data_IF_746706341438
#
_entry.id   IF_746706341438
#
_cell.length_a   1.000
_cell.length_b   1.000
_cell.length_c   1.000
_cell.angle_alpha   90.00
_cell.angle_beta   90.00
_cell.angle_gamma   90.00
#
_symmetry.space_group_name_H-M   'P 1'
#
loop_
_entity.id
_entity.type
_entity.pdbx_description
1 polymer ?
#
# COMPACT_ATOMS: atom_id res chain seq x y z
N UNK A 1 -28.72 44.43 9.38
CA UNK A 1 -27.01 43.60 9.20
C UNK A 1 -26.73 43.98 10.41
N UNK A 2 -26.13 42.70 11.19
CA UNK A 2 -25.35 42.84 12.50
C UNK A 2 -24.13 43.56 11.87
N UNK A 3 -24.31 44.73 12.74
CA UNK A 3 -23.26 45.77 12.75
C UNK A 3 -21.70 45.03 13.20
N UNK A 4 -21.83 43.93 13.63
CA UNK A 4 -20.22 43.68 14.42
C UNK A 4 -19.86 42.01 13.93
N UNK A 5 -19.86 42.11 12.48
CA UNK A 5 -19.12 40.71 12.00
C UNK A 5 -17.89 40.92 11.75
N UNK A 6 -16.93 40.15 11.75
CA UNK A 6 -15.63 40.79 11.62
C UNK A 6 -15.94 40.47 9.59
N UNK A 7 -14.33 41.01 9.24
CA UNK A 7 -14.43 40.97 7.43
C UNK A 7 -14.01 39.49 7.20
N UNK A 8 -14.30 38.85 6.10
CA UNK A 8 -14.21 37.61 5.68
C UNK A 8 -12.68 37.04 5.51
N UNK A 9 -11.74 38.07 5.73
CA UNK A 9 -10.26 38.20 5.68
C UNK A 9 -9.99 37.65 7.51
N UNK A 10 -10.30 38.25 8.29
CA UNK A 10 -10.24 38.37 9.58
C UNK A 10 -10.54 36.78 10.23
N UNK A 11 -11.93 36.14 9.39
CA UNK A 11 -12.33 34.80 10.29
C UNK A 11 -11.46 34.13 8.88
N UNK A 12 -11.28 33.96 7.99
CA UNK A 12 -10.37 32.88 7.39
C UNK A 12 -8.44 32.78 7.96
N UNK A 13 -8.55 33.87 8.52
CA UNK A 13 -7.23 34.08 9.10
C UNK A 13 -7.36 33.62 10.67
N UNK A 14 -7.91 33.77 11.13
CA UNK A 14 -8.84 33.32 12.61
C UNK A 14 -8.61 31.16 12.21
N UNK A 15 -9.29 30.62 11.29
CA UNK A 15 -9.44 29.63 10.92
C UNK A 15 -7.99 29.13 10.61
N UNK A 16 -7.10 29.70 9.85
CA UNK A 16 -6.15 29.52 9.53
C UNK A 16 -4.98 29.23 10.60
N UNK A 17 -4.93 30.07 12.02
CA UNK A 17 -4.80 30.41 13.18
C UNK A 17 -4.69 29.18 14.09
N UNK A 18 -6.03 28.79 14.24
CA UNK A 18 -7.15 27.92 15.03
C UNK A 18 -6.20 26.40 14.34
N UNK A 19 -6.71 26.16 13.24
CA UNK A 19 -6.03 24.87 12.38
C UNK A 19 -4.49 24.51 12.56
N UNK A 20 -3.75 25.82 12.54
CA UNK A 20 -2.52 26.11 12.83
C UNK A 20 -1.82 25.30 14.73
N UNK A 21 -2.81 25.67 15.49
CA UNK A 21 -2.57 25.38 16.87
C UNK A 21 -2.92 23.80 16.96
N UNK A 22 -4.25 23.38 16.44
CA UNK A 22 -4.63 21.99 16.74
C UNK A 22 -3.51 20.91 15.57
N UNK A 23 -3.02 21.19 14.81
CA UNK A 23 -2.02 20.81 14.40
C UNK A 23 -1.22 20.74 14.84
N UNK A 24 -0.36 21.96 15.80
CA UNK A 24 1.17 21.43 16.73
C UNK A 24 0.76 20.61 17.92
N UNK A 25 -0.94 21.34 18.37
CA UNK A 25 -1.06 20.35 19.80
C UNK A 25 -1.12 18.83 19.65
N UNK A 26 -1.67 18.67 18.09
CA UNK A 26 -1.74 16.99 17.65
C UNK A 26 -0.22 16.43 17.48
N UNK A 27 0.68 17.50 16.79
CA UNK A 27 2.02 16.65 16.71
C UNK A 27 2.64 16.04 17.45
N UNK A 28 2.82 17.73 18.95
CA UNK A 28 3.36 17.44 19.92
C UNK A 28 2.95 16.16 20.85
N UNK A 29 1.67 16.10 20.38
CA UNK A 29 0.93 15.04 21.35
C UNK A 29 1.65 13.30 20.65
N UNK A 30 1.56 13.69 19.37
CA UNK A 30 2.38 12.32 18.78
C UNK A 30 3.52 12.18 19.13
N UNK A 31 4.30 13.02 18.80
CA UNK A 31 5.68 13.26 19.31
C UNK A 31 6.25 12.54 20.94
N UNK A 32 5.57 13.04 22.21
CA UNK A 32 5.53 12.70 23.18
C UNK A 32 5.82 11.13 23.28
N UNK A 33 4.11 10.51 22.67
CA UNK A 33 3.99 9.16 22.67
C UNK A 33 5.04 8.46 22.10
N UNK A 34 5.36 8.87 21.18
CA UNK A 34 6.60 8.28 20.14
C UNK A 34 7.77 8.21 20.61
N UNK A 35 8.31 9.22 21.78
CA UNK A 35 9.45 9.48 22.74
C UNK A 35 9.25 8.42 23.47
N UNK A 36 8.18 8.49 24.61
CA UNK A 36 7.83 7.50 25.33
C UNK A 36 7.86 5.73 24.65
N UNK A 37 7.73 5.43 23.61
CA UNK A 37 7.77 4.35 22.87
C UNK A 37 9.48 4.03 22.58
N UNK A 38 10.06 4.99 22.60
CA UNK A 38 11.93 5.05 21.90
C UNK A 38 12.27 4.91 23.31
N UNK A 39 11.85 5.22 23.94
CA UNK A 39 12.72 5.44 25.79
C UNK A 39 12.29 4.15 26.69
N UNK A 40 11.37 3.26 26.01
CA UNK A 40 10.58 2.10 26.84
C UNK A 40 11.65 0.92 26.46
N UNK A 41 12.32 0.72 28.07
CA UNK A 41 13.76 -0.27 27.66
C UNK A 41 13.08 -2.08 28.23
N UNK A 42 11.76 -2.11 28.21
CA UNK A 42 10.89 -3.43 28.23
C UNK A 42 10.20 -3.55 27.02
N UNK A 43 10.45 -3.05 25.57
CA UNK A 43 9.89 -3.17 24.14
C UNK A 43 11.40 -3.80 24.05
N UNK A 44 11.13 -4.42 22.54
CA UNK A 44 12.49 -4.79 21.80
C UNK A 44 12.04 -4.30 20.62
N UNK A 45 12.99 -4.11 19.73
CA UNK A 45 12.61 -3.07 18.41
C UNK A 45 11.85 -3.57 17.31
N UNK A 46 11.15 -4.91 17.36
CA UNK A 46 10.26 -5.26 16.19
C UNK A 46 9.27 -4.44 17.19
N UNK A 47 8.72 -4.44 18.75
CA UNK A 47 7.84 -4.20 19.01
C UNK A 47 7.56 -2.61 18.96
N UNK A 48 8.65 -1.65 19.46
CA UNK A 48 8.76 -0.63 19.08
C UNK A 48 8.17 0.01 17.61
N UNK A 49 8.60 -0.74 16.75
CA UNK A 49 8.36 -0.63 15.58
C UNK A 49 6.95 -0.52 15.54
N UNK A 50 5.78 -1.15 15.93
CA UNK A 50 4.63 -1.39 15.50
C UNK A 50 4.08 -0.21 16.22
N UNK A 51 4.26 -0.02 17.47
CA UNK A 51 3.70 0.87 17.95
C UNK A 51 4.00 2.16 17.69
N UNK A 52 5.51 2.91 17.08
CA UNK A 52 5.51 3.56 16.26
C UNK A 52 4.42 4.00 14.88
N UNK A 53 4.33 2.42 14.07
CA UNK A 53 3.60 2.31 13.66
C UNK A 53 2.42 3.07 13.37
N UNK A 54 1.17 2.45 14.74
CA UNK A 54 0.08 2.70 15.43
C UNK A 54 0.04 4.46 15.50
N UNK A 55 1.19 5.05 16.44
CA UNK A 55 0.91 6.23 16.58
C UNK A 55 1.31 7.76 15.40
N UNK A 56 1.96 7.18 14.34
CA UNK A 56 2.03 7.58 13.11
C UNK A 56 1.46 7.37 11.78
N UNK A 57 -0.01 6.56 12.07
CA UNK A 57 -0.53 5.63 10.97
C UNK A 57 0.28 5.44 9.67
N UNK A 58 1.48 4.85 10.17
CA UNK A 58 2.36 4.57 8.83
C UNK A 58 1.86 3.51 7.92
N UNK A 59 2.69 3.19 6.46
CA UNK A 59 1.56 2.46 5.92
C UNK A 59 2.26 0.85 6.29
N UNK A 60 0.99 0.37 7.27
CA UNK A 60 1.09 -1.46 7.24
C UNK A 60 -0.03 -1.92 7.47
N UNK A 61 0.12 -3.57 7.16
CA UNK A 61 -0.71 -4.24 6.81
C UNK A 61 -1.20 -5.21 7.72
N UNK A 62 -2.00 -6.35 7.88
CA UNK A 62 -1.38 -7.25 8.72
C UNK A 62 -0.23 -8.54 8.21
N UNK A 63 0.87 -8.37 9.33
CA UNK A 63 2.18 -8.89 8.64
C UNK A 63 1.80 -10.71 9.85
N UNK A 64 0.86 -11.15 10.25
CA UNK A 64 0.80 -12.55 10.70
C UNK A 64 1.40 -13.52 9.96
N UNK A 65 0.75 -13.60 8.84
CA UNK A 65 1.45 -14.59 7.59
C UNK A 65 2.82 -14.36 7.65
N UNK A 66 3.89 -13.14 7.27
CA UNK A 66 4.90 -12.88 7.25
C UNK A 66 5.81 -13.28 8.60
N UNK A 67 5.25 -13.22 9.43
CA UNK A 67 5.65 -13.13 10.72
C UNK A 67 5.79 -14.51 11.15
N UNK A 68 5.23 -15.37 10.78
CA UNK A 68 4.55 -16.95 11.05
C UNK A 68 6.08 -17.68 9.67
N UNK A 69 7.02 -17.25 8.57
CA UNK A 69 7.45 -17.08 7.70
C UNK A 69 9.21 -17.31 8.47
N UNK A 70 8.91 -15.27 9.00
CA UNK A 70 10.06 -15.07 9.53
C UNK A 70 10.93 -15.91 10.41
N UNK A 71 9.32 -16.24 11.25
CA UNK A 71 10.01 -17.28 12.81
C UNK A 71 10.18 -18.70 11.91
N UNK A 72 10.12 -19.14 10.89
CA UNK A 72 10.61 -20.44 10.32
C UNK A 72 9.39 -21.41 10.62
N UNK A 73 7.98 -21.26 11.41
CA UNK A 73 7.29 -21.57 11.13
C UNK A 73 6.57 -22.18 10.36
N UNK A 74 6.63 -21.79 8.93
CA UNK A 74 5.94 -21.88 7.77
C UNK A 74 6.87 -21.82 6.85
N UNK A 75 6.88 -22.89 5.35
CA UNK A 75 7.77 -22.60 4.32
C UNK A 75 7.94 -21.28 4.05
N UNK A 76 8.59 -21.13 3.08
CA UNK A 76 8.72 -19.90 1.82
C UNK A 76 7.43 -20.25 0.95
N UNK A 77 7.33 -21.81 0.26
CA UNK A 77 6.37 -21.96 -0.42
C UNK A 77 4.98 -21.90 0.08
N UNK A 78 4.20 -22.45 1.32
CA UNK A 78 3.48 -22.34 1.97
C UNK A 78 3.02 -20.84 2.48
N UNK A 79 4.42 -19.77 2.72
CA UNK A 79 3.88 -18.32 2.95
C UNK A 79 3.28 -17.85 1.81
N UNK A 80 4.11 -17.93 1.10
CA UNK A 80 4.06 -17.78 -0.70
C UNK A 80 2.54 -17.77 -1.29
N UNK A 81 2.16 -18.80 -0.45
CA UNK A 81 0.59 -19.59 -1.76
C UNK A 81 -0.63 -18.86 -0.20
N UNK A 82 -0.41 -18.77 0.74
CA UNK A 82 -1.12 -18.26 1.94
C UNK A 82 -1.29 -16.39 1.18
N UNK A 83 -0.14 -15.98 0.97
CA UNK A 83 -0.21 -14.71 0.42
C UNK A 83 -0.91 -14.57 -1.36
N UNK A 84 -0.86 -15.26 -1.94
CA UNK A 84 -1.24 -15.14 -3.03
C UNK A 84 -2.02 -15.59 -3.47
N UNK A 85 -2.59 -16.55 -3.06
CA UNK A 85 -4.10 -17.19 -3.86
C UNK A 85 -5.22 -16.23 -3.33
N UNK A 86 -5.21 -15.47 -2.26
CA UNK A 86 -6.56 -14.40 -2.54
C UNK A 86 -6.22 -13.14 -3.59
N UNK A 87 -5.08 -13.07 -3.71
CA UNK A 87 -4.80 -12.10 -4.81
C UNK A 87 -5.29 -12.71 -6.39
N UNK A 88 -4.62 -13.92 -6.38
CA UNK A 88 -5.25 -14.71 -7.67
C UNK A 88 -6.48 -14.92 -8.19
N UNK A 89 -6.95 -15.21 -7.19
CA UNK A 89 -8.84 -15.58 -6.86
C UNK A 89 -9.49 -13.94 -7.38
N UNK A 90 -9.34 -12.86 -6.79
CA UNK A 90 -9.33 -11.67 -6.45
C UNK A 90 -9.13 -10.81 -8.12
N UNK A 91 -7.73 -11.32 -8.63
CA UNK A 91 -7.64 -10.49 -10.07
C UNK A 91 -8.22 -11.76 -11.02
N UNK A 92 -8.11 -13.02 -11.12
CA UNK A 92 -8.75 -13.45 -11.86
C UNK A 92 -10.46 -13.40 -12.32
N UNK A 93 -11.11 -12.88 -11.08
CA UNK A 93 -12.18 -13.28 -11.39
C UNK A 93 -12.91 -11.84 -11.44
N UNK A 94 -12.23 -10.36 -11.62
CA UNK A 94 -12.24 -9.15 -11.43
C UNK A 94 -13.09 -8.71 -10.08
N UNK A 95 -12.22 -9.15 -9.27
CA UNK A 95 -13.49 -8.94 -7.77
C UNK A 95 -14.33 -9.48 -7.68
N UNK A 96 -14.69 -11.12 -8.55
CA UNK A 96 -15.99 -11.53 -8.34
C UNK A 96 -17.14 -10.76 -8.93
N UNK A 97 -16.47 -9.98 -10.36
CA UNK A 97 -17.18 -9.31 -11.67
C UNK A 97 -17.39 -7.82 -10.76
N UNK A 98 -17.04 -7.43 -9.86
CA UNK A 98 -17.61 -5.67 -9.67
C UNK A 98 -16.65 -5.10 -10.30
N UNK A 99 -15.46 -5.09 -10.64
CA UNK A 99 -14.30 -4.61 -11.41
C UNK A 99 -15.48 -4.22 -12.90
N UNK A 100 -16.14 -5.32 -13.70
CA UNK A 100 -16.51 -5.05 -14.67
C UNK A 100 -17.81 -3.78 -14.55
N UNK A 101 -18.54 -3.53 -13.70
CA UNK A 101 -18.78 -2.92 -13.67
C UNK A 101 -18.75 -1.29 -13.23
N UNK A 102 -17.82 -1.14 -12.31
CA UNK A 102 -16.83 -0.53 -11.91
C UNK A 102 -15.86 0.43 -13.42
N UNK A 103 -15.28 -0.34 -13.58
CA UNK A 103 -14.52 -0.14 -15.14
C UNK A 103 -15.69 0.83 -16.03
N UNK A 104 -16.75 0.03 -16.48
CA UNK A 104 -17.60 0.43 -17.35
C UNK A 104 -18.27 1.53 -16.98
N UNK A 105 -18.67 2.04 -15.68
CA UNK A 105 -18.87 3.65 -15.33
C UNK A 105 -17.65 4.28 -15.71
N UNK A 106 -16.77 4.08 -15.08
CA UNK A 106 -16.16 4.89 -15.95
C UNK A 106 -15.60 5.45 -17.03
N UNK A 107 -15.81 4.28 -18.33
CA UNK A 107 -15.84 4.37 -19.39
C UNK A 107 -17.25 5.09 -19.46
N UNK A 108 -18.37 4.75 -19.45
CA UNK A 108 -19.30 5.31 -19.66
C UNK A 108 -19.37 7.26 -19.40
N UNK A 109 -18.62 7.18 -18.43
CA UNK A 109 -18.11 9.06 -18.11
C UNK A 109 -17.20 9.47 -18.87
N UNK A 110 -16.52 9.09 -19.44
CA UNK A 110 -14.94 9.19 -20.73
C UNK A 110 -15.48 9.26 -21.67
N UNK A 111 -16.38 8.14 -22.80
CA UNK A 111 -16.88 8.66 -23.73
C UNK A 111 -17.61 9.45 -23.93
N UNK A 112 -18.10 10.42 -22.87
CA UNK A 112 -18.73 11.49 -23.40
C UNK A 112 -17.74 12.73 -23.60
N UNK A 113 -16.88 12.20 -23.49
CA UNK A 113 -15.44 13.35 -23.85
C UNK A 113 -14.76 13.19 -25.03
N UNK A 114 -15.11 11.99 -25.92
CA UNK A 114 -14.73 12.13 -27.02
C UNK A 114 -15.68 11.64 -28.58
N UNK A 115 -14.98 12.37 -29.40
CA UNK A 115 -16.14 11.59 -30.76
C UNK A 115 -16.40 10.29 -30.15
N UNK A 116 -17.70 9.47 -31.45
CA UNK A 116 -18.25 8.43 -30.88
C UNK A 116 -17.32 7.42 -31.73
N UNK A 117 -16.23 7.76 -32.47
CA UNK A 117 -15.08 7.00 -33.00
C UNK A 117 -13.84 6.50 -32.05
N UNK A 118 -13.93 7.66 -31.44
CA UNK A 118 -12.34 7.17 -30.50
C UNK A 118 -12.85 7.53 -28.97
N UNK A 119 -14.18 7.08 -28.85
CA UNK A 119 -15.03 6.29 -27.52
C UNK A 119 -14.98 5.34 -28.05
N UNK A 120 -15.39 4.32 -28.96
CA UNK A 120 -15.23 3.19 -29.09
C UNK A 120 -13.83 2.58 -29.68
N UNK A 121 -12.80 3.28 -29.90
CA UNK A 121 -11.35 3.04 -29.67
C UNK A 121 -11.33 2.82 -28.49
N UNK A 122 -11.31 3.58 -27.92
CA UNK A 122 -10.58 3.57 -26.51
C UNK A 122 -11.02 2.90 -25.63
N UNK A 123 -12.59 2.71 -25.31
CA UNK A 123 -13.34 2.53 -24.34
C UNK A 123 -14.59 1.29 -24.53
N UNK A 124 -14.27 0.41 -26.30
CA UNK A 124 -14.87 -0.09 -26.74
C UNK A 124 -16.70 0.26 -26.91
N UNK A 125 -17.48 -0.67 -26.97
CA UNK A 125 -18.91 -0.33 -26.96
C UNK A 125 -19.44 -0.67 -25.60
N UNK A 126 -20.30 0.19 -25.04
CA UNK A 126 -21.52 0.53 -23.92
C UNK A 126 -21.61 -1.12 -23.87
N UNK A 127 -21.80 -1.32 -22.23
CA UNK A 127 -21.54 -2.68 -21.91
C UNK A 127 -22.95 -2.75 -20.84
N UNK A 128 -23.67 -3.75 -21.02
CA UNK A 128 -23.97 -3.13 -19.43
C UNK A 128 -23.95 -4.73 -17.99
N UNK A 129 -23.46 -4.44 -17.03
CA UNK A 129 -22.98 -5.14 -16.20
C UNK A 129 -23.91 -4.71 -15.01
N UNK A 130 -24.31 -5.82 -14.19
CA UNK A 130 -24.98 -6.21 -13.16
C UNK A 130 -24.14 -4.68 -11.74
N UNK A 131 -24.90 -4.08 -11.15
CA UNK A 131 -24.82 -3.39 -10.44
C UNK A 131 -24.58 -4.25 -8.70
N UNK A 132 -23.24 -4.54 -8.33
CA UNK A 132 -23.24 -5.09 -7.20
C UNK A 132 -24.35 -5.17 -6.09
N UNK A 133 -24.65 -5.98 -5.63
CA UNK A 133 -26.16 -6.32 -5.04
C UNK A 133 -25.17 -5.95 -3.63
N UNK A 134 -24.27 -5.42 -3.07
CA UNK A 134 -23.76 -5.07 -1.70
C UNK A 134 -22.34 -4.30 -2.56
N UNK A 135 -22.50 -2.83 -1.54
CA UNK A 135 -20.99 -2.03 -1.08
C UNK A 135 -20.21 -3.17 -0.78
N UNK A 136 -19.65 -4.02 -1.49
CA UNK A 136 -18.44 -5.09 -1.07
C UNK A 136 -17.43 -4.21 -0.49
N UNK A 137 -17.08 -4.49 0.98
CA UNK A 137 -15.68 -4.03 1.84
C UNK A 137 -14.57 -4.02 0.53
N UNK A 138 -14.04 -3.14 0.63
CA UNK A 138 -12.53 -2.53 -0.70
C UNK A 138 -11.71 -3.64 -0.39
N UNK A 139 -11.59 -4.40 1.21
CA UNK A 139 -10.69 -4.42 1.94
C UNK A 139 -10.21 -6.18 0.81
N UNK A 140 -10.91 -6.46 0.23
CA UNK A 140 -11.15 -8.22 -0.45
C UNK A 140 -10.73 -8.26 -1.84
N UNK A 141 -10.67 -6.52 -2.35
CA UNK A 141 -10.24 -6.66 -3.75
C UNK A 141 -8.60 -7.14 -4.70
N UNK A 142 -8.64 -6.83 -5.78
CA UNK A 142 -7.37 -7.26 -5.85
C UNK A 142 -6.19 -6.54 -5.79
N UNK A 143 -6.40 -4.79 -6.17
CA UNK A 143 -5.24 -3.66 -5.56
C UNK A 143 -5.27 -3.65 -3.90
N UNK A 144 -6.53 -3.59 -3.55
CA UNK A 144 -5.99 -4.02 -1.69
C UNK A 144 -5.52 -4.77 -1.12
N UNK A 145 -5.82 -6.20 -1.36
CA UNK A 145 -5.10 -7.25 -1.08
C UNK A 145 -3.33 -7.33 -1.81
N UNK A 146 -2.94 -6.34 -2.91
CA UNK A 146 -1.76 -6.25 -3.37
C UNK A 146 -0.98 -5.13 -2.71
N UNK A 147 -2.13 -4.24 -2.06
CA UNK A 147 -1.06 -3.17 -1.18
C UNK A 147 -1.12 -3.54 0.08
N UNK A 148 -1.98 -4.33 0.95
CA UNK A 148 -1.22 -5.39 1.57
C UNK A 148 -0.52 -5.79 2.12
N UNK A 149 -0.25 -7.06 1.08
CA UNK A 149 1.00 -7.61 0.76
C UNK A 149 2.02 -6.43 0.97
N UNK A 150 1.98 -6.12 -0.16
CA UNK A 150 3.62 -5.10 0.04
C UNK A 150 3.65 -4.14 1.12
N UNK A 151 2.30 -3.89 1.87
CA UNK A 151 2.71 -2.99 3.45
C UNK A 151 3.04 -4.29 3.93
N UNK A 152 2.94 -5.22 4.47
CA UNK A 152 2.89 -6.34 5.17
C UNK A 152 4.35 -6.65 4.95
N UNK A 153 5.18 -6.55 3.91
CA UNK A 153 6.66 -7.46 3.83
C UNK A 153 7.58 -6.09 3.77
N UNK A 154 7.59 -4.50 3.63
CA UNK A 154 8.01 -3.36 3.96
C UNK A 154 7.78 -2.97 5.14
N UNK A 155 6.74 -3.02 5.84
CA UNK A 155 6.31 -3.46 7.45
C UNK A 155 7.50 -4.19 8.21
N UNK A 156 7.68 -5.45 7.93
CA UNK A 156 8.30 -6.79 7.95
C UNK A 156 10.01 -6.12 8.09
N UNK A 157 10.47 -5.85 6.75
CA UNK A 157 11.59 -5.23 6.60
C UNK A 157 11.92 -4.28 7.95
N UNK A 158 11.23 -2.97 7.87
CA UNK A 158 11.32 -2.02 8.92
C UNK A 158 11.80 -2.51 10.54
N UNK A 159 11.70 -4.16 10.76
CA UNK A 159 11.60 -4.36 12.10
C UNK A 159 12.83 -5.03 11.96
N UNK A 160 13.00 -5.70 10.45
CA UNK A 160 14.63 -6.23 10.98
C UNK A 160 16.12 -5.49 10.88
N UNK A 161 16.95 -6.02 11.76
CA UNK A 161 18.19 -4.81 11.87
C UNK A 161 18.97 -4.75 10.56
N UNK A 162 19.41 -3.58 9.83
CA UNK A 162 20.08 -3.96 8.76
C UNK A 162 21.52 -4.47 8.39
N UNK A 163 22.40 -4.96 9.83
CA UNK A 163 23.30 -6.05 9.63
C UNK A 163 22.87 -6.94 10.00
N UNK A 164 21.52 -7.71 9.82
CA UNK A 164 21.19 -9.12 9.95
C UNK A 164 21.06 -9.53 9.30
N UNK A 165 22.11 -10.22 7.89
CA UNK A 165 22.14 -10.29 6.83
C UNK A 165 20.90 -11.67 6.13
N UNK A 166 21.01 -12.48 7.03
CA UNK A 166 20.52 -13.70 7.19
C UNK A 166 18.82 -13.68 7.06
N UNK A 167 18.54 -12.43 8.32
CA UNK A 167 16.83 -12.27 8.16
C UNK A 167 16.83 -11.09 6.62
N UNK A 168 17.65 -10.42 7.12
CA UNK A 168 17.00 -9.69 5.62
C UNK A 168 17.08 -10.73 4.18
N UNK A 169 17.72 -11.59 3.83
CA UNK A 169 17.91 -12.46 2.62
C UNK A 169 16.50 -13.03 2.59
N UNK A 170 16.37 -13.86 3.91
CA UNK A 170 14.97 -14.35 4.73
C UNK A 170 13.42 -13.77 3.99
N UNK A 171 13.94 -12.40 3.79
CA UNK A 171 12.08 -11.85 3.27
C UNK A 171 12.63 -11.70 1.80
N UNK A 172 14.10 -11.33 1.65
CA UNK A 172 13.85 -11.35 -0.22
C UNK A 172 13.81 -12.57 -0.66
N UNK A 173 13.95 -13.69 0.25
CA UNK A 173 13.44 -14.74 -0.58
C UNK A 173 11.99 -15.33 -0.51
N UNK A 174 11.18 -14.57 0.07
CA UNK A 174 10.06 -14.40 0.37
C UNK A 174 9.31 -13.90 -1.02
N UNK A 175 9.77 -12.56 -1.21
CA UNK A 175 9.30 -11.61 -2.54
C UNK A 175 10.28 -12.37 -3.86
N UNK A 176 11.16 -12.88 -3.90
CA UNK A 176 11.61 -14.08 -5.25
C UNK A 176 10.73 -15.19 -5.11
N UNK A 177 10.17 -15.60 -4.34
CA UNK A 177 9.18 -16.69 -4.28
C UNK A 177 7.89 -16.46 -4.63
N UNK A 178 7.67 -15.03 -4.46
CA UNK A 178 6.13 -14.16 -5.13
C UNK A 178 6.39 -13.90 -6.49
N UNK A 179 7.55 -13.45 -6.78
CA UNK A 179 7.99 -13.24 -7.97
C UNK A 179 8.05 -14.29 -9.13
N UNK A 180 8.10 -15.41 -8.69
CA UNK A 180 8.72 -16.53 -9.87
C UNK A 180 7.14 -17.51 -9.48
N UNK A 181 6.17 -17.41 -9.42
CA UNK A 181 4.74 -17.58 -9.17
C UNK A 181 4.00 -17.62 -11.09
N UNK A 182 3.46 -18.50 -11.20
CA UNK A 182 2.76 -17.74 -12.59
C UNK A 182 1.85 -16.99 -12.46
N UNK A 183 1.92 -16.25 -13.04
CA UNK A 183 0.82 -14.86 -13.26
C UNK A 183 -0.73 -15.84 -13.01
N UNK A 184 -1.82 -15.42 -12.77
CA UNK A 184 -2.77 -15.54 -12.37
C UNK A 184 -3.79 -15.54 -13.63
N UNK A 185 -4.76 -15.82 -14.43
CA UNK A 185 -5.04 -15.82 -15.57
C UNK A 185 -6.06 -14.90 -15.57
N UNK A 186 -5.82 -14.15 -16.42
CA UNK A 186 -6.99 -12.68 -17.57
C UNK A 186 -8.27 -13.47 -16.75
N UNK A 187 -9.37 -11.91 -16.30
CA UNK A 187 -10.82 -12.35 -16.05
C UNK A 187 -11.36 -12.52 -17.54
N UNK A 188 -12.05 -13.75 -17.46
CA UNK A 188 -13.15 -13.54 -18.53
C UNK A 188 -14.99 -13.22 -18.73
N UNK A 189 -15.18 -12.24 -19.57
CA UNK A 189 -14.22 -11.62 -20.17
C UNK A 189 -13.52 -10.59 -20.05
N UNK A 190 -11.99 -10.53 -20.79
CA UNK A 190 -11.48 -9.71 -20.70
C UNK A 190 -12.06 -8.21 -20.99
N UNK A 191 -12.77 -7.02 -20.48
CA UNK A 191 -12.98 -5.93 -21.38
C UNK A 191 -12.19 -4.90 -21.48
N UNK A 192 -12.38 -3.81 -22.15
CA UNK A 192 -11.87 -2.31 -22.74
C UNK A 192 -11.86 -1.99 -22.11
N UNK A 193 -12.45 -1.41 -21.20
CA UNK A 193 -12.28 -0.45 -19.92
C UNK A 193 -11.71 -1.55 -18.35
N UNK A 194 -11.70 -2.96 -18.45
CA UNK A 194 -10.98 -3.60 -17.48
C UNK A 194 -9.89 -3.46 -18.20
N UNK A 195 -9.05 -3.90 -19.35
CA UNK A 195 -7.95 -3.55 -19.34
C UNK A 195 -7.06 -2.68 -19.43
N UNK A 196 -7.99 -1.57 -18.87
CA UNK A 196 -7.30 -0.17 -18.54
C UNK A 196 -7.01 0.35 -17.62
N UNK A 197 -7.55 -0.68 -16.18
CA UNK A 197 -7.26 -0.50 -15.14
C UNK A 197 -6.15 -0.95 -14.35
N UNK A 198 -5.24 0.57 -14.38
CA UNK A 198 -4.25 -0.29 -13.68
C UNK A 198 -3.19 -1.84 -12.93
N UNK A 199 -4.37 -2.99 -12.47
CA UNK A 199 -4.14 -3.65 -11.51
C UNK A 199 -4.00 -4.78 -13.11
N UNK A 200 -4.81 -4.82 -13.81
CA UNK A 200 -5.13 -5.40 -15.37
C UNK A 200 -4.31 -5.11 -16.25
N UNK A 201 -3.70 -4.21 -16.48
CA UNK A 201 -3.22 -3.12 -17.48
C UNK A 201 -2.12 -4.03 -18.14
N UNK A 202 -1.13 -4.43 -17.15
CA UNK A 202 -0.07 -5.24 -17.39
C UNK A 202 0.08 -6.80 -18.00
N UNK A 203 -1.48 -7.16 -17.45
CA UNK A 203 -1.39 -8.41 -17.81
C UNK A 203 -0.54 -9.41 -17.12
N UNK A 204 -0.26 -9.32 -15.74
CA UNK A 204 0.62 -9.92 -15.17
C UNK A 204 1.07 -8.95 -13.31
N UNK A 205 0.49 -10.12 -12.67
CA UNK A 205 0.81 -10.16 -11.29
C UNK A 205 2.20 -9.92 -10.39
N UNK A 206 2.72 -11.26 -10.67
CA UNK A 206 4.04 -11.45 -9.91
C UNK A 206 5.18 -11.55 -10.87
N UNK A 207 5.07 -11.76 -11.91
CA UNK A 207 6.42 -11.58 -12.71
C UNK A 207 7.26 -10.21 -12.46
N UNK A 208 6.13 -9.40 -13.18
CA UNK A 208 6.22 -7.46 -12.66
C UNK A 208 6.24 -7.16 -10.99
N UNK A 209 5.49 -7.74 -10.17
CA UNK A 209 5.45 -7.16 -8.63
C UNK A 209 4.66 -6.19 -8.71
N UNK A 210 3.54 -6.28 -9.35
CA UNK A 210 2.85 -5.27 -9.57
C UNK A 210 2.21 -4.09 -8.33
N UNK A 211 2.21 -2.95 -8.25
CA UNK A 211 2.19 -2.33 -6.74
C UNK A 211 3.45 -2.41 -6.14
N UNK A 212 4.32 -2.66 -6.21
CA UNK A 212 5.60 -3.06 -5.25
C UNK A 212 6.01 -1.56 -5.85
N UNK A 213 6.39 -1.24 -6.77
CA UNK A 213 7.45 0.43 -7.08
C UNK A 213 6.40 1.33 -6.00
N UNK A 214 4.91 1.69 -6.26
CA UNK A 214 4.08 1.86 -5.67
C UNK A 214 3.97 1.92 -3.89
N UNK A 215 3.93 0.67 -3.51
CA UNK A 215 4.12 0.93 -2.20
C UNK A 215 5.33 1.06 -1.30
N UNK A 216 6.64 1.22 -2.14
CA UNK A 216 7.80 1.53 -1.51
C UNK A 216 7.92 3.30 -1.95
N UNK A 217 6.94 3.99 -2.79
CA UNK A 217 6.83 4.97 -2.71
C UNK A 217 6.05 5.87 -1.53
N UNK A 218 4.73 5.03 -1.27
CA UNK A 218 3.83 5.03 -0.52
C UNK A 218 5.10 5.32 0.86
N UNK A 219 5.35 4.28 1.00
CA UNK A 219 6.17 4.12 2.66
C UNK A 219 7.06 4.78 2.65
N UNK A 220 7.87 5.68 1.91
CA UNK A 220 8.68 6.46 1.97
C UNK A 220 7.78 7.94 3.08
N UNK A 221 7.01 8.02 2.77
CA UNK A 221 6.03 9.20 3.53
C UNK A 221 6.06 8.87 4.84
N UNK A 222 6.55 7.16 5.44
CA UNK A 222 6.45 7.20 6.77
C UNK A 222 8.62 7.45 7.10
N UNK A 223 9.31 7.68 6.48
CA UNK A 223 10.94 8.15 6.63
C UNK A 223 10.73 9.39 7.48
N UNK A 224 11.70 9.70 8.00
CA UNK A 224 12.01 10.57 9.68
C UNK A 224 12.13 11.74 8.53
N UNK A 225 11.16 13.26 8.85
CA UNK A 225 10.43 14.38 8.82
C UNK A 225 9.73 14.37 7.62
N UNK A 226 9.73 13.33 7.12
CA UNK A 226 7.88 13.28 6.43
C UNK A 226 6.65 13.25 7.56
N UNK A 227 6.63 11.65 7.49
CA UNK A 227 5.01 10.97 8.26
C UNK A 227 5.75 10.35 9.57
N UNK A 228 7.40 10.51 9.82
CA UNK A 228 7.87 9.82 11.29
C UNK A 228 9.05 10.76 11.81
N UNK A 229 9.19 11.08 12.96
CA UNK A 229 9.76 11.90 13.71
C UNK A 229 11.13 11.45 13.77
N UNK A 230 12.09 12.22 14.70
CA UNK A 230 13.81 12.06 14.90
C UNK A 230 14.03 10.64 15.50
N UNK A 231 13.17 9.94 16.31
CA UNK A 231 13.70 9.03 17.33
C UNK A 231 14.67 7.90 16.91
N UNK A 232 15.72 7.56 17.85
CA UNK A 232 16.29 5.92 17.54
C UNK A 232 15.67 5.36 16.37
N UNK A 233 14.72 4.88 17.33
CA UNK A 233 13.38 3.58 16.55
C UNK A 233 13.60 4.16 15.15
N UNK A 234 12.98 5.25 14.74
CA UNK A 234 12.43 5.77 13.13
C UNK A 234 13.63 5.76 12.68
N UNK A 235 14.87 6.56 13.02
CA UNK A 235 16.04 6.26 11.94
C UNK A 235 16.30 4.72 12.00
N UNK A 236 16.50 3.84 12.53
CA UNK A 236 16.49 2.76 12.39
C UNK A 236 15.80 1.92 11.30
N UNK A 237 14.75 2.57 11.89
CA UNK A 237 13.43 1.85 10.36
C UNK A 237 13.91 2.08 8.58
N UNK A 238 14.19 3.31 9.17
CA UNK A 238 14.65 3.74 7.55
C UNK A 238 15.87 3.03 7.01
N UNK A 239 16.90 3.24 8.05
CA UNK A 239 18.27 2.39 7.63
C UNK A 239 17.87 0.91 6.92
N UNK A 240 16.90 0.00 8.15
CA UNK A 240 16.59 -1.47 8.12
C UNK A 240 16.00 -1.60 6.19
N UNK A 241 14.89 -0.70 5.92
CA UNK A 241 14.45 -0.73 5.05
C UNK A 241 15.05 0.10 3.59
N UNK A 242 15.66 0.58 3.70
CA UNK A 242 16.48 1.26 2.74
C UNK A 242 17.53 -0.19 2.61
N UNK A 243 18.12 -1.13 3.62
CA UNK A 243 18.84 -1.82 3.51
C UNK A 243 18.10 -3.04 2.54
N UNK A 244 17.11 -2.79 2.59
CA UNK A 244 16.04 -4.30 2.12
C UNK A 244 16.32 -3.93 0.21
N UNK A 245 15.76 -2.52 0.30
CA UNK A 245 15.80 -2.40 -1.00
C UNK A 245 17.10 -2.28 -1.76
N UNK A 246 18.48 -2.20 -1.15
CA UNK A 246 19.47 -2.36 -1.80
C UNK A 246 19.70 -3.89 -1.91
N UNK A 247 19.39 -5.02 -1.15
CA UNK A 247 19.18 -5.98 -1.62
C UNK A 247 18.29 -6.76 -2.27
N UNK A 248 17.07 -6.61 -2.61
CA UNK A 248 16.41 -6.78 -3.88
C UNK A 248 17.02 -6.00 -4.64
N UNK A 249 17.48 -4.74 -5.27
CA UNK A 249 17.73 -4.28 -6.50
C UNK A 249 19.47 -5.29 -6.46
N UNK A 250 20.53 -5.63 -5.84
CA UNK A 250 21.48 -5.94 -5.76
C UNK A 250 21.15 -7.52 -6.10
N UNK A 251 20.27 -8.82 -5.76
CA UNK A 251 19.35 -9.84 -5.81
C UNK A 251 18.75 -9.78 -7.14
N UNK A 252 18.79 -8.71 -7.98
CA UNK A 252 17.96 -8.75 -9.59
C UNK A 252 16.49 -9.35 -9.35
N UNK A 253 16.18 -9.34 -7.81
CA UNK A 253 14.24 -9.68 -7.59
C UNK A 253 13.87 -8.19 -8.44
N UNK A 254 14.03 -6.93 -7.74
CA UNK A 254 13.35 -5.98 -8.37
C UNK A 254 14.46 -4.81 -8.27
N UNK A 255 13.84 -4.21 -9.34
CA UNK A 255 14.70 -3.18 -9.66
C UNK A 255 14.28 -1.72 -9.15
N UNK A 256 14.27 -1.70 -7.79
CA UNK A 256 14.43 -0.39 -7.46
C UNK A 256 14.93 0.73 -7.67
N UNK A 257 14.33 1.75 -8.27
CA UNK A 257 14.98 3.17 -8.37
C UNK A 257 14.97 3.98 -6.99
N UNK A 258 15.53 4.13 -6.57
CA UNK A 258 16.05 5.19 -5.23
C UNK A 258 16.42 6.28 -5.55
#
# INVERSE_FOLDING_TARGET
MPKNRPSKEKRDQAKVEERRFRRIEKETRENDRAKAVADDNTLDFAAKIDRLAEIRNWFCADTTTVDRYMSGEISTAEAADILAKPIDEAYSTANAGTEYFRQERVARIQRKYHSPERALELWGPEQDWPEPENERDHSENAEMLLWNLWYSILHTAKKIHFTDEARQEKLVHLVRALKSRPNPPEPVPMTVPLKRDWVWQLGTVWSDLIILGASIAEVRNDSCGCGAGWSWAEQQAEQNLNAFYARLTASGVANIHV
#
